data_IF_694341359237
#
_entry.id   IF_694341359237
#
_cell.length_a   1.000
_cell.length_b   1.000
_cell.length_c   1.000
_cell.angle_alpha   90.00
_cell.angle_beta   90.00
_cell.angle_gamma   90.00
#
_symmetry.space_group_name_H-M   'P 1'
#
loop_
_entity.id
_entity.type
_entity.pdbx_description
1 polymer ?
#
# COMPACT_ATOMS: atom_id res chain seq x y z
N UNK A 1 -4.72 37.22 20.31
CA UNK A 1 -5.25 37.27 18.46
C UNK A 1 -4.30 37.48 17.15
N UNK A 2 -3.01 38.91 17.66
CA UNK A 2 -1.87 38.99 16.60
C UNK A 2 -1.13 37.17 16.39
N UNK A 3 -1.17 36.46 17.30
CA UNK A 3 -0.32 35.35 16.83
C UNK A 3 -1.06 34.32 16.06
N UNK A 4 -2.63 34.04 16.49
CA UNK A 4 -3.28 33.44 15.99
C UNK A 4 -3.45 33.69 14.76
N UNK A 5 -3.22 34.42 14.30
CA UNK A 5 -3.60 35.24 12.73
C UNK A 5 -2.39 35.18 11.95
N UNK A 6 -1.36 35.17 12.65
CA UNK A 6 0.03 34.81 11.86
C UNK A 6 0.23 33.17 11.68
N UNK A 7 -0.10 32.73 12.57
CA UNK A 7 0.13 31.10 12.30
C UNK A 7 -0.99 30.53 11.16
N UNK A 8 -2.07 31.44 11.26
CA UNK A 8 -2.96 30.90 10.17
C UNK A 8 -2.80 31.50 8.86
N UNK A 9 -1.77 32.51 9.01
CA UNK A 9 -1.33 33.32 7.60
C UNK A 9 -0.15 32.04 6.98
N UNK A 10 0.57 31.57 8.36
CA UNK A 10 1.82 30.99 7.99
C UNK A 10 1.01 29.62 7.33
N UNK A 11 0.36 29.28 8.16
CA UNK A 11 -0.54 27.53 7.24
C UNK A 11 -0.94 27.90 6.14
N UNK A 12 -1.62 28.94 5.64
CA UNK A 12 -1.95 29.36 4.64
C UNK A 12 -1.44 29.37 3.13
N UNK A 13 0.31 30.06 3.68
CA UNK A 13 0.93 30.53 2.75
C UNK A 13 1.55 28.43 2.24
N UNK A 14 2.20 28.06 3.48
CA UNK A 14 2.85 26.64 3.66
C UNK A 14 1.71 25.96 2.91
N UNK A 15 0.54 26.20 2.73
CA UNK A 15 -0.75 24.61 1.87
C UNK A 15 -0.47 25.85 0.53
N UNK A 16 -0.34 26.73 -0.15
CA UNK A 16 -0.30 27.61 -1.24
C UNK A 16 0.93 27.36 -2.08
N UNK A 17 1.96 27.37 -0.84
CA UNK A 17 3.20 26.63 -1.63
C UNK A 17 3.85 25.16 -2.40
N UNK A 18 2.87 24.13 -1.18
CA UNK A 18 2.69 22.46 -1.31
C UNK A 18 1.64 22.07 -2.79
N UNK A 19 0.69 23.40 -2.85
CA UNK A 19 -0.51 23.00 -4.00
C UNK A 19 0.21 23.71 -5.19
N UNK A 20 1.13 24.55 -5.11
CA UNK A 20 1.82 25.15 -6.21
C UNK A 20 2.79 23.58 -6.89
N UNK A 21 3.16 23.20 -5.63
CA UNK A 21 4.70 22.32 -5.90
C UNK A 21 3.71 21.32 -6.84
N UNK A 22 2.71 20.73 -6.56
CA UNK A 22 1.88 19.54 -7.32
C UNK A 22 1.82 19.32 -8.20
N UNK A 23 1.17 20.65 -8.10
CA UNK A 23 1.11 21.32 -9.82
C UNK A 23 2.25 21.36 -10.80
N UNK A 24 3.64 21.47 -10.58
CA UNK A 24 4.01 21.21 -11.79
C UNK A 24 4.63 19.92 -11.68
N UNK A 25 4.68 18.86 -10.94
CA UNK A 25 4.87 17.74 -10.79
C UNK A 25 4.20 17.05 -12.22
N UNK A 26 4.63 15.68 -12.35
CA UNK A 26 4.42 14.59 -14.03
C UNK A 26 4.76 13.37 -13.31
N UNK A 27 3.63 12.41 -14.49
CA UNK A 27 4.06 10.70 -14.13
C UNK A 27 5.05 10.29 -15.19
N UNK A 28 5.63 9.42 -14.73
CA UNK A 28 6.33 8.72 -15.02
C UNK A 28 5.30 7.00 -15.18
N UNK A 29 5.52 6.90 -17.23
CA UNK A 29 5.35 5.39 -17.37
C UNK A 29 6.17 4.11 -17.82
N UNK A 30 5.88 3.14 -16.52
CA UNK A 30 6.68 1.80 -16.61
C UNK A 30 5.78 0.96 -17.54
N UNK A 31 6.55 0.35 -18.05
CA UNK A 31 6.02 -1.17 -19.30
C UNK A 31 6.86 -1.79 -19.25
N UNK A 32 6.25 -3.57 -19.25
CA UNK A 32 6.75 -4.53 -19.15
C UNK A 32 6.67 -5.90 -18.64
N UNK A 33 5.26 -5.74 -17.92
CA UNK A 33 4.47 -6.60 -17.62
C UNK A 33 3.34 -7.27 -18.72
N UNK A 34 3.48 -8.35 -19.47
CA UNK A 34 2.07 -8.59 -20.50
C UNK A 34 0.94 -8.48 -20.04
N UNK A 35 0.58 -8.31 -18.92
CA UNK A 35 -0.96 -8.49 -17.92
C UNK A 35 -0.69 -7.38 -17.25
N UNK A 36 -1.86 -7.15 -16.63
CA UNK A 36 -2.32 -5.99 -15.51
C UNK A 36 -1.37 -6.18 -14.35
N UNK A 37 -1.10 -5.18 -14.10
CA UNK A 37 -0.29 -4.84 -12.20
C UNK A 37 -1.18 -4.98 -11.22
N UNK A 38 -1.25 -5.88 -10.88
CA UNK A 38 -2.06 -5.71 -9.08
C UNK A 38 -1.91 -4.53 -8.03
N UNK A 39 -0.07 -4.70 -8.10
CA UNK A 39 0.50 -4.13 -6.83
C UNK A 39 1.57 -3.57 -7.11
N UNK A 40 2.05 -2.81 -6.26
CA UNK A 40 3.41 -2.06 -6.48
C UNK A 40 3.76 -1.77 -5.03
N UNK A 41 5.12 -2.15 -4.52
CA UNK A 41 5.89 -1.82 -3.17
C UNK A 41 6.89 -1.55 -3.85
N UNK A 42 7.61 -0.37 -2.73
CA UNK A 42 8.98 0.10 -2.30
C UNK A 42 9.89 -0.01 -1.59
N UNK A 43 10.97 -0.51 -1.69
CA UNK A 43 11.82 -0.91 -0.85
C UNK A 43 12.01 0.13 0.28
N UNK A 44 13.30 -0.43 1.54
CA UNK A 44 12.66 0.01 2.60
C UNK A 44 13.68 1.44 2.80
N UNK A 45 14.35 1.74 1.67
CA UNK A 45 15.49 2.98 1.33
C UNK A 45 14.61 3.76 0.04
N UNK A 46 14.19 3.30 -0.69
CA UNK A 46 13.05 4.29 -1.43
C UNK A 46 13.92 3.85 -2.86
N UNK A 47 14.55 2.82 -3.49
CA UNK A 47 15.71 3.27 -4.18
C UNK A 47 15.19 1.99 -5.29
N UNK A 48 14.17 0.68 -5.34
CA UNK A 48 13.65 0.02 -5.73
C UNK A 48 12.34 -0.23 -5.51
N UNK A 49 11.25 -0.10 -7.13
CA UNK A 49 9.98 -0.58 -6.75
C UNK A 49 9.79 -1.94 -7.33
N UNK A 50 8.51 -3.00 -6.52
CA UNK A 50 8.60 -4.09 -7.19
C UNK A 50 7.21 -3.36 -7.70
N UNK A 51 6.68 -4.42 -8.78
CA UNK A 51 5.49 -4.77 -9.50
C UNK A 51 5.41 -6.41 -9.97
N UNK A 52 3.99 -6.61 -9.03
CA UNK A 52 3.42 -7.58 -9.23
C UNK A 52 2.22 -7.49 -10.19
N UNK A 53 1.91 -8.85 -10.78
CA UNK A 53 1.58 -8.48 -12.09
C UNK A 53 -0.07 -9.89 -12.36
N UNK A 54 -0.68 -10.19 -12.73
CA UNK A 54 -1.82 -11.11 -13.57
C UNK A 54 -0.41 -12.25 -14.50
N UNK A 55 0.15 -11.24 -15.24
CA UNK A 55 1.47 -12.70 -15.86
C UNK A 55 2.16 -13.34 -15.08
N UNK A 56 1.89 -13.25 -13.81
CA UNK A 56 2.78 -14.87 -13.10
C UNK A 56 3.91 -14.30 -12.36
N UNK A 57 4.09 -12.99 -12.68
CA UNK A 57 5.33 -12.66 -12.92
C UNK A 57 5.76 -11.23 -11.10
N UNK A 58 6.82 -10.72 -10.97
CA UNK A 58 7.34 -9.80 -9.85
C UNK A 58 8.23 -8.83 -11.13
N UNK A 59 8.32 -7.71 -11.43
CA UNK A 59 9.39 -7.18 -12.02
C UNK A 59 9.83 -6.23 -10.73
N UNK A 60 11.49 -6.18 -10.42
CA UNK A 60 11.80 -5.36 -9.80
C UNK A 60 12.72 -3.98 -10.51
N UNK A 61 12.38 -2.65 -10.37
CA UNK A 61 12.58 -1.03 -11.19
C UNK A 61 13.33 -0.57 -9.84
N UNK A 62 14.88 0.00 -11.01
CA UNK A 62 15.93 0.78 -10.21
C UNK A 62 14.88 2.41 -10.72
N UNK A 63 14.68 3.14 -9.25
CA UNK A 63 13.90 4.61 -9.84
C UNK A 63 14.84 5.54 -8.78
N UNK A 64 15.61 6.14 -9.53
CA UNK A 64 16.05 7.55 -9.10
C UNK A 64 15.03 8.69 -9.52
N UNK A 65 15.17 9.55 -8.34
CA UNK A 65 14.08 10.38 -7.86
C UNK A 65 14.35 11.54 -9.55
N UNK A 66 16.32 12.17 -9.60
CA UNK A 66 16.20 12.78 -10.19
C UNK A 66 17.07 12.31 -11.69
N UNK A 67 16.65 10.41 -12.09
CA UNK A 67 17.41 10.18 -13.29
C UNK A 67 16.83 10.21 -14.19
N UNK A 68 17.60 10.47 -15.77
CA UNK A 68 16.58 10.16 -16.74
C UNK A 68 16.76 9.00 -17.63
N UNK A 69 17.59 8.21 -16.96
CA UNK A 69 17.93 6.49 -17.36
C UNK A 69 16.91 5.80 -18.24
N UNK A 70 17.09 5.04 -19.23
CA UNK A 70 15.95 3.82 -19.45
C UNK A 70 16.28 3.15 -18.01
N UNK A 71 15.08 2.84 -17.31
CA UNK A 71 15.22 2.22 -16.04
C UNK A 71 15.01 0.49 -16.30
N UNK A 72 16.10 -0.16 -16.05
CA UNK A 72 16.33 -1.93 -16.42
C UNK A 72 15.55 -2.36 -15.09
N UNK A 73 14.28 -3.21 -15.64
CA UNK A 73 14.11 -4.36 -14.83
C UNK A 73 14.39 -5.62 -15.07
N UNK A 74 14.07 -6.38 -13.67
CA UNK A 74 14.20 -7.27 -13.31
C UNK A 74 13.50 -8.45 -13.11
N UNK A 75 13.06 -9.02 -13.73
CA UNK A 75 11.80 -10.74 -13.78
C UNK A 75 12.17 -11.21 -12.68
N UNK A 76 11.06 -11.45 -12.32
CA UNK A 76 11.17 -12.77 -11.29
C UNK A 76 10.39 -13.65 -11.31
N UNK A 77 10.62 -14.71 -11.95
CA UNK A 77 9.54 -15.95 -12.44
C UNK A 77 9.62 -17.33 -11.47
N UNK A 78 8.79 -17.54 -11.47
CA UNK A 78 8.23 -18.86 -10.28
C UNK A 78 7.01 -19.07 -10.01
N UNK A 79 6.05 -18.29 -9.97
CA UNK A 79 4.92 -18.24 -9.70
C UNK A 79 3.58 -18.78 -10.72
N UNK A 80 3.10 -19.45 -10.83
CA UNK A 80 2.23 -20.07 -11.61
C UNK A 80 0.64 -19.81 -11.81
N UNK A 81 0.74 -18.74 -10.99
CA UNK A 81 -0.68 -17.61 -10.96
C UNK A 81 -0.61 -16.24 -11.04
N UNK A 82 -1.46 -15.11 -10.95
CA UNK A 82 -1.02 -13.80 -10.95
C UNK A 82 -0.76 -13.90 -9.32
N UNK A 83 0.43 -12.95 -9.78
CA UNK A 83 0.93 -12.03 -8.44
C UNK A 83 0.37 -11.06 -7.61
N UNK A 84 -0.40 -11.27 -6.34
CA UNK A 84 -1.48 -10.06 -5.84
C UNK A 84 -1.07 -8.99 -5.35
N UNK A 85 -0.17 -9.41 -4.61
CA UNK A 85 0.94 -8.47 -3.30
C UNK A 85 2.16 -9.05 -3.20
N UNK A 86 2.93 -7.73 -3.23
CA UNK A 86 4.43 -8.23 -2.68
C UNK A 86 4.30 -6.73 -1.58
N UNK A 87 5.30 -7.36 -0.58
CA UNK A 87 6.12 -6.60 1.02
C UNK A 87 7.63 -6.76 0.46
N UNK A 88 8.19 -5.69 0.96
CA UNK A 88 9.52 -5.47 1.25
C UNK A 88 10.13 -6.09 2.52
N UNK A 89 11.34 -6.90 2.88
CA UNK A 89 11.88 -6.78 3.63
C UNK A 89 11.95 -5.35 4.19
N UNK A 90 11.85 -4.94 5.55
CA UNK A 90 12.27 -3.78 6.45
C UNK A 90 13.44 -3.71 7.25
N UNK A 91 14.35 -4.36 6.79
CA UNK A 91 15.72 -4.13 7.61
C UNK A 91 15.99 -4.51 6.28
N UNK A 92 16.63 -5.41 4.93
CA UNK A 92 17.16 -6.29 3.80
C UNK A 92 16.64 -5.22 2.82
N UNK A 93 16.96 -3.91 2.01
CA UNK A 93 16.46 -3.32 1.43
C UNK A 93 16.62 -3.86 -0.27
N UNK A 94 17.48 -5.46 -0.31
CA UNK A 94 17.12 -6.30 -1.29
C UNK A 94 16.49 -7.64 -1.16
N UNK A 95 15.44 -7.77 -0.17
CA UNK A 95 14.33 -8.62 -0.36
C UNK A 95 13.49 -8.83 -0.46
N UNK A 96 12.56 -8.97 -1.04
CA UNK A 96 11.21 -8.70 -1.20
C UNK A 96 10.09 -9.90 -1.27
N UNK A 97 9.08 -10.23 -0.79
CA UNK A 97 8.09 -11.32 -0.91
C UNK A 97 6.70 -11.29 -1.34
N UNK A 98 6.66 -12.04 -2.18
CA UNK A 98 5.50 -12.41 -2.93
C UNK A 98 4.71 -13.57 -2.74
N UNK A 99 3.11 -12.69 -2.54
CA UNK A 99 1.93 -13.65 -2.63
C UNK A 99 1.32 -13.73 -3.63
N UNK A 100 1.07 -15.14 -3.57
CA UNK A 100 0.20 -15.41 -5.08
C UNK A 100 -1.01 -16.31 -5.39
N UNK A 101 -1.93 -15.88 -5.74
CA UNK A 101 -3.19 -17.17 -6.50
C UNK A 101 -2.80 -18.46 -6.39
N UNK A 102 -1.50 -18.88 -6.38
CA UNK A 102 -0.74 -20.84 -7.02
C UNK A 102 -1.09 -21.00 -5.62
N UNK A 103 -1.08 -20.25 -4.26
CA UNK A 103 -1.44 -20.56 -3.05
C UNK A 103 0.21 -20.79 -2.08
N UNK A 104 1.35 -20.12 -3.12
CA UNK A 104 2.37 -19.82 -2.69
C UNK A 104 2.82 -18.77 -1.83
N UNK A 105 3.66 -18.44 -1.08
CA UNK A 105 4.04 -16.87 -0.83
C UNK A 105 5.84 -17.38 -0.96
N UNK A 106 6.53 -16.75 -2.11
CA UNK A 106 8.19 -16.66 -1.89
C UNK A 106 8.66 -15.38 -1.57
N UNK A 107 10.30 -15.95 -1.40
CA UNK A 107 10.87 -14.70 -1.25
C UNK A 107 11.91 -14.79 -1.97
N UNK A 108 12.26 -13.39 -2.33
CA UNK A 108 13.19 -13.05 -3.70
C UNK A 108 14.25 -12.44 -2.83
N UNK A 109 15.70 -12.96 -3.28
CA UNK A 109 16.88 -11.81 -3.80
C UNK A 109 16.94 -11.05 -5.10
N UNK A 110 16.96 -9.61 -4.63
CA UNK A 110 16.62 -9.03 -6.20
C UNK A 110 18.05 -8.01 -6.54
N UNK A 111 19.19 -9.10 -5.66
CA UNK A 111 20.41 -8.91 -6.33
C UNK A 111 20.73 -9.76 -7.42
N UNK A 112 20.41 -10.96 -7.34
CA UNK A 112 19.98 -12.76 -7.96
C UNK A 112 19.30 -12.77 -8.75
N UNK A 113 17.97 -12.30 -8.42
CA UNK A 113 16.91 -12.80 -9.26
C UNK A 113 16.17 -13.95 -8.15
N UNK A 114 17.26 -14.70 -7.60
CA UNK A 114 16.70 -15.87 -7.10
C UNK A 114 15.66 -15.75 -6.14
N UNK A 115 14.59 -17.08 -6.18
CA UNK A 115 13.81 -17.27 -5.00
C UNK A 115 14.74 -17.84 -4.20
N UNK A 116 14.81 -17.71 -2.57
CA UNK A 116 15.40 -18.17 -1.56
C UNK A 116 14.90 -19.24 -0.65
N UNK A 117 13.06 -18.52 -0.56
CA UNK A 117 12.50 -19.54 0.26
C UNK A 117 11.03 -19.54 -0.67
N UNK A 118 10.49 -20.13 -0.34
CA UNK A 118 9.42 -20.82 -0.61
C UNK A 118 8.37 -21.42 0.19
N UNK A 119 6.86 -20.91 0.38
CA UNK A 119 6.15 -21.70 1.06
C UNK A 119 4.70 -22.14 0.71
N UNK A 120 4.13 -23.61 0.42
CA UNK A 120 2.63 -23.59 0.12
C UNK A 120 1.78 -23.38 1.28
N UNK A 121 0.91 -22.51 1.24
CA UNK A 121 -0.18 -22.24 2.28
C UNK A 121 -1.52 -23.12 1.70
N UNK A 122 -3.03 -22.69 2.68
CA UNK A 122 -3.71 -23.62 2.10
C UNK A 122 -5.07 -22.75 0.78
N UNK A 123 -4.46 -21.50 0.76
CA UNK A 123 -5.94 -20.96 -0.36
C UNK A 123 -4.72 -20.06 -0.98
N UNK A 124 -5.61 -19.58 -1.90
CA UNK A 124 -5.12 -17.89 -2.95
C UNK A 124 -4.68 -17.02 -1.97
N UNK A 125 -3.69 -16.69 -2.17
CA UNK A 125 -3.18 -15.17 -1.68
C UNK A 125 -3.16 -14.07 -1.75
N UNK A 126 -3.81 -13.15 -1.30
CA UNK A 126 -4.30 -11.95 -1.83
C UNK A 126 -3.56 -10.46 -1.24
N UNK A 127 -3.11 -10.88 0.29
CA UNK A 127 -1.85 -9.83 0.97
C UNK A 127 -0.95 -10.50 1.78
N UNK A 128 -0.51 -9.81 2.58
CA UNK A 128 1.29 -10.29 2.39
C UNK A 128 1.49 -9.21 3.35
N UNK A 129 2.50 -9.21 4.29
CA UNK A 129 3.13 -7.75 4.99
C UNK A 129 4.12 -8.00 5.64
N UNK A 130 5.19 -7.79 5.66
CA UNK A 130 6.14 -7.63 6.97
C UNK A 130 5.66 -6.80 8.11
N UNK A 131 6.31 -7.76 9.67
CA UNK A 131 6.33 -7.34 10.38
C UNK A 131 7.34 -6.54 10.64
N UNK A 132 7.33 -4.98 11.24
CA UNK A 132 8.00 -3.92 11.17
C UNK A 132 9.88 -4.08 11.66
N UNK A 133 9.98 -5.15 12.41
CA UNK A 133 10.62 -6.03 12.69
C UNK A 133 12.08 -6.78 11.73
N UNK A 134 11.06 -7.14 10.69
CA UNK A 134 11.19 -8.09 9.93
C UNK A 134 11.28 -9.37 10.05
N UNK A 135 11.05 -9.76 11.37
CA UNK A 135 10.94 -11.60 11.87
C UNK A 135 9.69 -12.30 11.16
N UNK A 136 8.96 -11.55 11.00
CA UNK A 136 7.53 -12.15 10.36
C UNK A 136 7.16 -11.89 9.53
N UNK A 137 6.19 -12.50 8.67
CA UNK A 137 5.37 -12.18 7.55
C UNK A 137 4.10 -12.73 7.62
N UNK A 138 2.95 -11.56 7.10
CA UNK A 138 0.94 -12.08 7.58
C UNK A 138 1.31 -12.38 6.22
N UNK A 139 0.33 -13.44 6.11
CA UNK A 139 0.04 -13.35 4.35
C UNK A 139 -2.04 -13.76 5.44
N UNK A 140 -2.51 -12.84 4.52
CA UNK A 140 -4.12 -13.25 3.55
C UNK A 140 -4.42 -14.33 2.82
N UNK A 141 -5.99 -14.89 2.59
CA UNK A 141 -5.99 -15.07 1.90
C UNK A 141 -7.46 -15.07 1.27
N UNK A 142 -8.23 -15.56 0.27
CA UNK A 142 -9.43 -15.47 0.02
C UNK A 142 -10.47 -15.95 0.74
N UNK A 143 -9.63 -17.37 1.57
CA UNK A 143 -11.09 -17.98 2.55
C UNK A 143 -10.60 -17.43 3.95
N UNK A 144 -10.56 -16.56 3.93
CA UNK A 144 -10.64 -15.77 5.28
C UNK A 144 -9.44 -16.18 6.10
N UNK A 145 -8.37 -16.51 5.74
CA UNK A 145 -7.01 -17.40 6.95
C UNK A 145 -6.20 -16.63 6.92
N UNK A 146 -5.66 -16.26 8.02
CA UNK A 146 -4.10 -15.10 8.39
C UNK A 146 -3.67 -16.63 8.75
N UNK A 147 -2.17 -16.46 8.13
CA UNK A 147 -0.90 -17.47 8.25
C UNK A 147 0.30 -16.30 8.81
N UNK A 148 0.98 -16.52 9.66
CA UNK A 148 2.12 -15.89 10.03
C UNK A 148 3.36 -17.01 9.88
N UNK A 149 4.28 -16.56 8.92
CA UNK A 149 5.40 -17.06 8.61
C UNK A 149 6.89 -16.83 9.40
N UNK A 150 7.48 -17.58 9.66
CA UNK A 150 8.87 -17.19 10.53
C UNK A 150 9.85 -16.74 9.36
N UNK A 151 10.18 -15.70 8.83
CA UNK A 151 11.00 -15.15 7.87
C UNK A 151 12.47 -15.99 7.91
N UNK A 152 13.17 -16.24 8.67
CA UNK A 152 14.19 -17.07 8.69
C UNK A 152 14.26 -18.45 8.56
N UNK A 153 13.12 -19.46 8.47
CA UNK A 153 12.85 -20.58 8.47
C UNK A 153 11.80 -20.82 7.41
N UNK A 154 11.35 -19.83 7.14
CA UNK A 154 10.12 -19.81 6.18
C UNK A 154 8.85 -20.69 6.08
N UNK A 155 9.10 -21.03 7.88
CA UNK A 155 7.52 -21.82 8.27
C UNK A 155 6.28 -21.47 9.32
N UNK A 156 5.32 -21.49 9.19
CA UNK A 156 4.19 -21.08 9.92
C UNK A 156 4.33 -21.47 11.35
N UNK A 157 4.26 -20.00 11.91
CA UNK A 157 4.13 -19.90 13.49
C UNK A 157 3.02 -19.82 13.84
N UNK A 158 1.47 -19.20 13.16
CA UNK A 158 0.22 -18.74 13.70
C UNK A 158 -0.19 -19.49 12.34
N UNK A 159 -1.37 -19.71 12.67
CA UNK A 159 -2.94 -19.55 11.45
C UNK A 159 -4.28 -19.85 12.08
N UNK A 160 -4.80 -18.86 11.61
CA UNK A 160 -6.57 -18.53 12.21
C UNK A 160 -7.50 -18.35 11.09
N UNK A 161 -8.52 -19.26 11.42
CA UNK A 161 -9.23 -18.54 10.01
C UNK A 161 -10.21 -17.59 10.78
N UNK A 162 -10.76 -16.91 10.23
CA UNK A 162 -11.67 -15.97 10.61
C UNK A 162 -13.26 -16.33 10.25
N UNK A 163 -14.68 -15.78 10.96
CA UNK A 163 -15.88 -16.14 10.36
C UNK A 163 -16.58 -15.07 9.89
N UNK A 164 -15.59 -14.01 9.46
CA UNK A 164 -16.40 -13.06 8.72
C UNK A 164 -14.94 -12.83 7.51
N UNK A 165 -15.33 -11.92 6.70
CA UNK A 165 -14.39 -11.52 5.44
C UNK A 165 -13.10 -10.77 5.61
N UNK A 166 -11.87 -10.63 5.70
CA UNK A 166 -10.88 -10.10 6.20
C UNK A 166 -10.34 -9.47 4.57
N UNK A 167 -10.16 -8.69 4.16
CA UNK A 167 -9.62 -7.66 3.24
C UNK A 167 -8.79 -7.48 2.68
N UNK A 168 -7.69 -6.76 4.16
CA UNK A 168 -6.74 -6.13 3.65
C UNK A 168 -5.94 -6.63 5.94
N UNK A 169 -4.43 -6.60 6.19
CA UNK A 169 -4.20 -6.99 7.29
C UNK A 169 -2.67 -5.92 7.19
N UNK A 170 -2.43 -5.41 8.61
CA UNK A 170 -1.30 -4.57 8.71
C UNK A 170 -0.87 -4.34 10.15
N UNK A 171 0.16 -4.46 10.40
CA UNK A 171 0.90 -4.09 11.64
C UNK A 171 1.18 -2.95 12.42
N UNK A 172 1.11 -2.13 13.64
CA UNK A 172 1.31 -1.05 13.68
C UNK A 172 3.24 -0.80 14.17
N UNK A 173 3.36 0.33 14.52
CA UNK A 173 4.63 0.39 14.19
C UNK A 173 6.26 -0.67 14.90
N UNK A 174 5.67 -0.61 16.62
CA UNK A 174 5.90 -1.58 16.92
C UNK A 174 6.19 -3.04 16.76
N UNK A 175 5.14 -3.33 16.19
CA UNK A 175 4.85 -4.78 15.59
C UNK A 175 3.85 -5.56 17.25
N UNK A 176 3.68 -5.20 18.02
CA UNK A 176 3.07 -5.85 18.98
C UNK A 176 1.12 -5.92 18.92
N UNK A 177 0.60 -4.87 17.88
CA UNK A 177 -0.82 -5.09 17.34
C UNK A 177 -0.99 -5.36 16.02
N UNK A 178 -1.91 -6.09 15.73
CA UNK A 178 -2.31 -6.86 14.46
C UNK A 178 -3.33 -6.03 14.13
N UNK A 179 -3.53 -5.64 13.28
CA UNK A 179 -5.11 -5.07 12.33
C UNK A 179 -5.52 -6.20 11.26
N UNK A 180 -7.32 -6.24 11.09
CA UNK A 180 -7.80 -6.53 10.27
C UNK A 180 -8.68 -5.54 9.82
N UNK A 181 -9.31 -5.56 8.51
CA UNK A 181 -10.23 -4.47 8.00
C UNK A 181 -11.10 -5.97 7.50
N UNK A 182 -12.60 -5.57 7.41
CA UNK A 182 -13.76 -6.78 7.83
C UNK A 182 -14.88 -6.29 6.65
N UNK A 183 -14.91 -7.24 6.07
CA UNK A 183 -16.30 -6.80 5.17
C UNK A 183 -17.75 -6.39 5.91
N UNK A 184 -17.75 -6.37 7.84
CA UNK A 184 -18.53 -5.73 8.51
C UNK A 184 -18.72 -4.50 8.25
N UNK A 185 -17.33 -3.92 7.77
CA UNK A 185 -17.28 -2.55 8.20
C UNK A 185 -16.51 -2.49 9.33
N UNK A 186 -15.95 -3.09 10.07
CA UNK A 186 -15.07 -3.32 11.75
C UNK A 186 -13.35 -3.03 11.08
N UNK A 187 -13.13 -2.41 11.61
CA UNK A 187 -11.44 -3.16 11.78
C UNK A 187 -11.45 -3.73 13.06
N UNK A 188 -10.74 -4.72 13.53
CA UNK A 188 -10.34 -5.86 14.56
C UNK A 188 -9.31 -5.59 14.45
N UNK A 189 -8.94 -5.29 15.77
CA UNK A 189 -7.21 -5.43 16.69
C UNK A 189 -7.00 -5.77 17.19
N UNK A 190 -6.00 -7.15 17.18
CA UNK A 190 -5.48 -7.94 17.78
C UNK A 190 -3.94 -7.62 18.33
N UNK A 191 -3.97 -8.53 19.67
CA UNK A 191 -2.60 -8.42 19.98
C UNK A 191 -1.81 -9.20 19.66
N UNK A 192 -0.33 -8.88 19.35
CA UNK A 192 0.49 -9.82 18.52
C UNK A 192 1.64 -10.40 19.77
N UNK A 193 2.22 -11.60 19.89
CA UNK A 193 2.23 -12.68 18.90
C UNK A 193 0.91 -13.24 19.45
N UNK A 194 0.17 -13.38 20.36
CA UNK A 194 -1.32 -14.04 21.01
C UNK A 194 -2.28 -13.77 20.09
N UNK A 195 -2.52 -13.18 19.27
CA UNK A 195 -3.52 -12.76 18.15
C UNK A 195 -5.09 -12.74 19.00
N UNK A 196 -4.85 -12.23 19.89
CA UNK A 196 -5.91 -11.87 20.93
C UNK A 196 -6.94 -10.84 20.58
N UNK A 197 -7.74 -10.88 20.35
CA UNK A 197 -8.89 -9.50 20.63
C UNK A 197 -8.55 -8.54 21.70
N UNK A 198 -8.25 -6.79 20.65
CA UNK A 198 -7.81 -6.07 21.90
C UNK A 198 -9.47 -5.26 21.57
N UNK A 199 -9.84 -5.00 20.38
CA UNK A 199 -10.57 -3.90 20.07
C UNK A 199 -11.55 -4.37 18.71
N UNK A 200 -12.62 -3.81 18.72
CA UNK A 200 -13.78 -3.87 17.25
C UNK A 200 -14.26 -2.58 17.10
N UNK A 201 -13.14 -1.90 16.11
CA UNK A 201 -13.35 -0.36 15.67
C UNK A 201 -14.88 -0.75 14.87
N UNK A 202 -15.99 -0.04 14.79
CA UNK A 202 -16.94 -0.15 13.95
C UNK A 202 -16.50 1.40 13.28
N UNK A 203 -15.67 0.95 11.97
CA UNK A 203 -15.55 2.04 11.26
C UNK A 203 -16.13 2.71 10.02
N UNK A 204 -17.13 1.97 9.51
CA UNK A 204 -17.84 2.21 8.38
C UNK A 204 -19.21 1.79 8.28
N UNK A 205 -20.18 2.40 7.09
CA UNK A 205 -21.17 1.81 7.37
C UNK A 205 -21.74 0.26 6.51
N UNK A 206 -20.48 0.46 5.51
CA UNK A 206 -20.22 -0.83 4.84
C UNK A 206 -18.81 -1.57 4.75
N UNK A 207 -18.65 -2.68 4.34
CA UNK A 207 -17.57 -3.27 3.73
C UNK A 207 -15.47 -2.69 3.83
N UNK A 208 -15.38 -2.90 5.29
CA UNK A 208 -13.38 -2.27 4.92
C UNK A 208 -12.93 -2.57 4.38
N UNK A 209 -12.49 -2.04 3.26
CA UNK A 209 -11.71 -2.90 2.34
C UNK A 209 -9.76 -2.82 2.04
N UNK A 210 -9.59 -1.32 3.05
CA UNK A 210 -7.79 -1.28 2.74
C UNK A 210 -7.51 -0.54 4.13
N UNK A 211 -5.88 -0.35 4.41
CA UNK A 211 -5.88 0.08 5.60
C UNK A 211 -4.28 0.51 5.23
N UNK A 212 -3.92 1.89 6.03
CA UNK A 212 -2.71 2.38 5.86
C UNK A 212 -2.55 3.20 6.75
N UNK A 213 -1.06 2.65 7.34
CA UNK A 213 -0.43 2.89 8.93
C UNK A 213 0.59 4.27 8.53
N UNK A 214 -0.13 4.91 8.97
CA UNK A 214 1.68 6.55 9.01
C UNK A 214 2.44 5.85 9.32
N UNK A 215 3.74 6.17 8.66
CA UNK A 215 4.98 5.82 8.92
C UNK A 215 5.73 6.36 10.03
N UNK A 216 5.44 7.38 10.58
CA UNK A 216 5.33 8.18 12.19
C UNK A 216 4.83 7.53 13.48
N UNK A 217 3.22 6.46 12.78
CA UNK A 217 3.19 5.94 13.87
C UNK A 217 1.69 6.34 14.90
N UNK A 218 1.52 7.40 14.42
CA UNK A 218 0.51 8.27 14.79
C UNK A 218 -0.74 8.18 14.37
N UNK A 219 -1.30 7.75 13.74
CA UNK A 219 -2.61 7.16 12.60
C UNK A 219 -2.53 6.12 11.92
N UNK A 220 -3.59 5.56 11.58
CA UNK A 220 -3.92 4.58 10.57
C UNK A 220 -5.15 5.10 9.29
N UNK A 221 -5.38 4.79 8.82
CA UNK A 221 -6.74 5.06 7.63
C UNK A 221 -7.08 4.18 7.25
N UNK A 222 -8.32 4.07 7.20
CA UNK A 222 -8.95 2.82 6.26
C UNK A 222 -10.12 3.22 5.63
N UNK A 223 -10.43 2.64 4.32
CA UNK A 223 -10.94 2.61 3.12
C UNK A 223 -12.30 1.98 2.69
N UNK A 224 -13.03 1.82 2.86
CA UNK A 224 -14.86 1.23 2.51
C UNK A 224 -15.43 1.33 1.64
N UNK A 225 -15.87 0.31 1.19
CA UNK A 225 -17.10 0.18 0.30
C UNK A 225 -18.45 1.44 0.17
N UNK A 226 -18.37 2.35 1.23
CA UNK A 226 -18.94 3.47 1.47
C UNK A 226 -18.24 4.89 0.79
N UNK A 227 -17.01 4.48 0.29
CA UNK A 227 -16.63 5.61 -0.74
C UNK A 227 -15.75 6.83 0.12
N UNK A 228 -15.75 6.14 1.62
CA UNK A 228 -15.28 6.95 2.34
C UNK A 228 -13.79 6.66 3.47
N UNK A 229 -12.77 7.37 3.45
CA UNK A 229 -11.99 7.42 3.91
C UNK A 229 -11.65 7.57 5.48
N UNK A 230 -11.61 6.69 6.74
CA UNK A 230 -11.38 7.53 7.74
C UNK A 230 -10.03 7.27 8.29
N UNK A 231 -9.91 8.46 9.42
CA UNK A 231 -8.14 9.00 9.89
C UNK A 231 -8.51 8.50 11.35
N UNK A 232 -7.85 7.58 11.89
CA UNK A 232 -7.90 7.07 13.34
C UNK A 232 -6.43 7.92 13.60
N UNK A 233 -6.55 8.00 15.07
CA UNK A 233 -5.36 8.21 16.25
C UNK A 233 -5.32 6.99 16.63
N UNK A 234 -3.75 6.58 16.44
CA UNK A 234 -3.13 5.03 16.90
C UNK A 234 -3.33 4.87 18.42
N UNK A 235 -3.20 5.98 19.37
CA UNK A 235 -3.24 5.37 20.48
C UNK A 235 -4.74 5.32 21.43
N UNK A 236 -5.66 6.56 20.88
CA UNK A 236 -6.71 6.61 21.26
C UNK A 236 -7.85 5.58 21.02
N UNK A 237 -7.48 5.12 19.44
CA UNK A 237 -8.21 4.11 18.36
C UNK A 237 -9.50 5.05 18.46
N UNK A 238 -9.41 6.38 18.05
CA UNK A 238 -10.65 7.44 18.12
C UNK A 238 -10.69 7.87 16.39
N UNK A 239 -11.74 7.72 15.66
CA UNK A 239 -12.32 8.74 14.51
C UNK A 239 -11.63 9.79 14.44
N UNK A 240 -10.72 10.59 13.99
CA UNK A 240 -10.17 12.00 13.72
C UNK A 240 -11.27 12.99 12.90
N UNK A 241 -11.40 12.34 11.69
CA UNK A 241 -11.96 13.27 10.11
C UNK A 241 -12.35 11.51 9.38
N UNK A 242 -12.86 11.84 7.99
CA UNK A 242 -13.04 11.40 6.70
C UNK A 242 -13.14 12.19 6.31
N UNK A 243 -12.60 11.52 5.00
CA UNK A 243 -12.26 11.94 3.65
C UNK A 243 -13.04 11.33 2.84
N UNK A 244 -13.75 12.54 1.86
CA UNK A 244 -15.11 12.32 1.21
C UNK A 244 -15.33 12.95 -0.24
N UNK A 245 -13.73 12.47 -0.99
CA UNK A 245 -13.72 13.29 -2.32
C UNK A 245 -14.14 11.99 -3.41
N UNK A 246 -13.73 11.09 -2.91
CA UNK A 246 -14.20 9.97 -4.21
C UNK A 246 -15.70 9.61 -4.04
N UNK A 247 -16.00 8.81 -4.78
CA UNK A 247 -17.66 8.23 -5.12
C UNK A 247 -18.13 7.22 -4.89
N UNK A 248 -16.44 6.51 -5.58
CA UNK A 248 -16.78 4.96 -5.35
C UNK A 248 -16.46 4.28 -4.22
N UNK A 249 -16.20 3.19 -4.43
CA UNK A 249 -16.12 2.07 -3.00
C UNK A 249 -14.15 2.27 -3.40
N UNK A 250 -13.43 2.92 -2.10
CA UNK A 250 -12.29 2.77 -1.92
C UNK A 250 -11.19 1.64 -1.62
N UNK A 251 -10.40 1.48 -2.86
CA UNK A 251 -9.96 0.42 -3.19
C UNK A 251 -8.29 0.43 -2.40
N UNK A 252 -7.36 1.70 -2.50
CA UNK A 252 -6.01 1.69 -1.89
C UNK A 252 -6.33 3.03 -1.31
N UNK A 253 -5.05 2.99 -0.15
CA UNK A 253 -4.97 3.95 0.26
C UNK A 253 -3.15 4.19 0.85
N UNK A 254 -2.31 4.88 1.01
CA UNK A 254 -0.98 5.28 1.26
C UNK A 254 -1.06 6.44 1.79
N UNK A 255 -0.20 6.71 2.95
CA UNK A 255 0.26 8.01 3.49
C UNK A 255 2.06 7.99 2.81
N UNK A 256 2.81 9.30 2.87
CA UNK A 256 3.94 9.88 2.32
C UNK A 256 5.13 9.45 3.25
N UNK A 257 5.44 9.85 3.26
CA UNK A 257 6.87 9.98 4.19
C UNK A 257 7.08 10.28 5.49
N UNK A 258 6.17 11.53 5.19
CA UNK A 258 6.54 12.74 5.92
C UNK A 258 4.73 11.98 7.34
N UNK A 259 4.15 11.68 6.64
CA UNK A 259 2.46 11.63 6.84
C UNK A 259 1.96 12.47 6.76
N UNK A 260 2.08 14.44 6.44
CA UNK A 260 1.62 14.96 5.70
C UNK A 260 0.23 14.60 4.54
N UNK A 261 0.43 13.76 3.97
CA UNK A 261 0.05 13.40 3.35
C UNK A 261 -0.72 11.91 2.68
N UNK A 262 -2.30 11.81 2.22
CA UNK A 262 -2.69 10.28 2.00
C UNK A 262 -3.32 10.65 0.40
N UNK A 263 -2.89 9.74 0.20
CA UNK A 263 -3.60 9.13 -1.30
C UNK A 263 -4.31 7.60 -1.12
N UNK A 264 -5.37 8.46 -1.64
CA UNK A 264 -6.49 7.57 -1.80
C UNK A 264 -7.44 7.06 -3.34
N UNK A 265 -7.27 5.69 -3.49
CA UNK A 265 -7.89 5.83 -5.13
C UNK A 265 -8.89 4.59 -5.00
N UNK A 266 -10.01 4.90 -6.16
CA UNK A 266 -11.02 3.75 -6.35
C UNK A 266 -11.40 3.09 -7.84
N UNK A 267 -12.58 3.28 -8.10
CA UNK A 267 -12.96 3.23 -9.80
C UNK A 267 -12.95 4.65 -10.20
N UNK A 268 -13.08 6.03 -9.66
CA UNK A 268 -13.29 7.10 -9.82
C UNK A 268 -11.44 7.59 -10.69
N UNK A 269 -11.67 8.08 -11.31
CA UNK A 269 -10.68 8.25 -12.74
C UNK A 269 -9.93 9.43 -12.22
N UNK A 270 -9.36 9.66 -10.85
CA UNK A 270 -8.30 10.19 -10.25
C UNK A 270 -8.19 9.60 -9.05
N UNK A 271 -6.62 9.73 -8.83
CA UNK A 271 -5.85 9.50 -7.42
C UNK A 271 -6.49 11.08 -6.34
N UNK A 272 -6.82 11.20 -5.18
CA UNK A 272 -7.29 11.97 -4.49
C UNK A 272 -5.66 11.85 -3.70
N UNK A 273 -4.69 13.14 -3.67
CA UNK A 273 -4.06 13.33 -2.27
C UNK A 273 -4.85 14.82 -1.52
N UNK A 274 -4.51 14.44 -0.41
CA UNK A 274 -4.92 15.11 0.87
C UNK A 274 -3.99 15.28 1.77
N UNK A 275 -4.11 16.21 2.37
CA UNK A 275 -3.57 17.05 3.62
C UNK A 275 -4.18 16.23 4.50
N UNK A 276 -3.16 15.70 5.57
CA UNK A 276 -3.87 14.92 6.72
C UNK A 276 -4.46 15.60 7.71
N UNK A 277 -3.42 16.42 8.17
CA UNK A 277 -3.94 17.90 9.01
C UNK A 277 -5.31 18.74 8.82
N UNK A 278 -5.70 19.05 7.66
CA UNK A 278 -6.43 19.22 7.39
C UNK A 278 -7.79 18.61 6.97
N UNK A 279 -7.75 18.08 5.96
CA UNK A 279 -8.71 17.01 5.31
C UNK A 279 -8.93 17.41 4.43
N UNK A 280 -7.83 18.83 3.50
CA UNK A 280 -8.35 19.16 2.38
C UNK A 280 -7.33 18.66 1.17
N UNK A 281 -8.24 18.16 -0.11
CA UNK A 281 -7.48 17.53 -0.97
C UNK A 281 -6.64 19.02 -1.69
N UNK A 282 -4.91 18.48 -1.90
CA UNK A 282 -4.28 19.44 -2.74
C UNK A 282 -3.44 19.36 -4.08
N UNK A 283 -4.03 17.88 -4.21
CA UNK A 283 -4.10 17.06 -5.73
C UNK A 283 -4.67 16.26 -5.87
N UNK A 284 -5.14 16.20 -7.54
CA UNK A 284 -5.99 15.07 -7.99
C UNK A 284 -4.73 14.61 -8.76
N UNK A 285 -4.69 13.41 -9.43
CA UNK A 285 -4.06 12.77 -10.31
C UNK A 285 -4.81 12.30 -11.38
N UNK A 286 -5.25 12.78 -12.11
CA UNK A 286 -5.70 11.97 -13.83
C UNK A 286 -5.58 10.87 -13.89
N UNK A 287 -6.45 9.77 -13.82
CA UNK A 287 -6.23 8.40 -13.92
C UNK A 287 -7.17 7.95 -15.63
N UNK A 288 -6.81 7.12 -16.25
CA UNK A 288 -7.63 6.51 -17.78
C UNK A 288 -8.60 5.39 -17.16
N UNK A 289 -7.70 4.61 -15.50
CA UNK A 289 -9.02 3.63 -15.45
C UNK A 289 -8.83 3.27 -14.15
N UNK A 290 -9.71 2.51 -13.04
CA UNK A 290 -9.69 2.07 -12.02
C UNK A 290 -8.06 1.86 -11.07
N UNK A 291 -7.99 2.31 -10.10
CA UNK A 291 -6.60 2.47 -9.74
C UNK A 291 -6.92 1.41 -8.78
N UNK A 292 -5.86 0.68 -8.18
CA UNK A 292 -6.34 -0.82 -6.95
C UNK A 292 -4.78 -1.21 -6.15
N UNK A 293 -3.64 -0.25 -6.30
CA UNK A 293 -2.39 0.00 -5.82
C UNK A 293 -2.16 1.53 -5.50
N UNK A 294 -1.53 2.08 -4.37
CA UNK A 294 -1.15 3.23 -4.55
C UNK A 294 -0.32 3.04 -3.36
N UNK A 295 0.99 3.37 -3.78
CA UNK A 295 1.94 3.15 -2.84
C UNK A 295 3.25 4.51 -2.82
N UNK A 296 3.28 5.70 -1.80
CA UNK A 296 4.27 6.26 -1.73
C UNK A 296 5.63 6.09 -1.09
N UNK A 297 6.86 6.35 -1.67
CA UNK A 297 7.95 6.47 -1.75
C UNK A 297 8.23 6.65 -0.07
N UNK A 298 9.05 5.90 0.21
CA UNK A 298 9.54 5.70 2.00
C UNK A 298 10.74 7.13 2.42
N UNK A 299 10.91 7.50 1.55
CA UNK A 299 12.04 9.04 1.25
C UNK A 299 11.24 10.17 0.45
N UNK A 300 10.70 9.79 -0.63
CA UNK A 300 10.74 11.21 -1.68
C UNK A 300 9.02 11.43 -1.54
N UNK A 301 8.69 12.42 -2.28
CA UNK A 301 6.98 12.01 -2.67
C UNK A 301 6.45 12.01 -3.65
N UNK A 302 7.51 10.65 -3.99
CA UNK A 302 7.00 10.04 -5.59
C UNK A 302 5.60 9.23 -5.05
N UNK A 303 4.81 9.11 -5.48
CA UNK A 303 3.80 7.70 -5.79
C UNK A 303 3.63 7.05 -7.08
N UNK A 304 3.75 5.70 -6.68
CA UNK A 304 3.75 4.41 -7.51
C UNK A 304 2.11 3.96 -7.38
N UNK A 305 1.65 4.07 -8.47
CA UNK A 305 0.22 3.42 -8.64
C UNK A 305 -0.19 2.61 -10.14
N UNK A 306 -0.92 1.59 -10.13
CA UNK A 306 -0.98 0.87 -10.93
C UNK A 306 -2.68 0.04 -10.80
N UNK A 307 -3.47 0.38 -11.75
CA UNK A 307 -4.81 -0.52 -11.73
C UNK A 307 -5.07 -1.04 -13.28
N UNK A 308 -6.87 -0.61 -13.82
CA UNK A 308 -7.48 -1.39 -14.70
C UNK A 308 -6.59 -1.15 -15.83
N UNK A 309 -5.66 -0.03 -16.32
CA UNK A 309 -4.99 0.85 -16.75
C UNK A 309 -3.83 -0.34 -17.93
N UNK A 310 -4.33 -0.37 -19.34
CA UNK A 310 -3.70 -0.97 -20.34
C UNK A 310 -2.88 -0.26 -21.10
N UNK A 311 -1.90 -0.57 -21.70
CA UNK A 311 -1.14 0.12 -23.11
C UNK A 311 -2.24 -0.31 -24.01
N UNK A 312 -2.16 0.94 -25.08
CA UNK A 312 -3.08 1.15 -25.74
C UNK A 312 -3.21 -0.10 -27.03
N UNK A 313 -4.52 -0.91 -27.21
CA UNK A 313 -4.56 -1.92 -27.59
C UNK A 313 -3.72 -2.99 -28.14
N UNK A 314 -2.99 -3.03 -26.55
CA UNK A 314 -2.78 -4.79 -25.49
C UNK A 314 -3.14 -4.59 -24.44
N UNK A 315 -2.58 -5.88 -23.93
CA UNK A 315 -3.59 -6.62 -22.67
C UNK A 315 -2.08 -6.16 -21.51
N UNK A 316 -1.32 -5.46 -21.96
CA UNK A 316 -0.02 -5.29 -21.25
C UNK A 316 -0.20 -3.99 -20.29
N UNK A 317 0.07 -4.65 -19.21
CA UNK A 317 0.27 -4.03 -18.00
C UNK A 317 0.90 -2.55 -18.19
N UNK A 318 0.23 -1.56 -17.29
CA UNK A 318 1.35 -0.40 -17.08
C UNK A 318 1.03 -0.23 -15.35
N UNK A 319 2.56 0.81 -14.56
CA UNK A 319 2.47 1.48 -14.04
C UNK A 319 2.98 2.79 -14.26
N UNK A 320 2.58 3.45 -13.18
CA UNK A 320 3.04 4.82 -13.55
C UNK A 320 3.70 5.25 -12.13
N UNK A 321 4.50 6.62 -11.94
CA UNK A 321 5.03 6.52 -10.70
C UNK A 321 5.14 8.73 -10.90
N UNK A 322 3.89 9.02 -10.14
CA UNK A 322 4.14 10.67 -10.19
C UNK A 322 5.02 11.50 -9.34
N UNK A 323 5.81 12.37 -9.35
CA UNK A 323 6.03 13.24 -8.41
C UNK A 323 7.55 13.50 -9.20
N UNK A 324 7.94 13.49 -10.30
CA UNK A 324 9.25 13.67 -11.16
C UNK A 324 8.75 15.68 -11.67
N UNK A 325 9.93 16.19 -11.54
CA UNK A 325 10.23 17.93 -12.21
C UNK A 325 10.39 17.92 -13.16
N UNK A 326 9.84 18.93 -13.87
CA UNK A 326 9.90 19.28 -15.53
C UNK A 326 10.97 19.91 -15.50
N UNK A 327 11.77 19.89 -14.67
CA UNK A 327 13.48 20.41 -14.81
C UNK A 327 14.76 20.08 -16.11
#
# INVERSE_FOLDING_TARGET
EPRRKKVEQELKNKTMEETISFKSLYSREYQGHKKKVHSVAWNSNGTKLASGSVDQTARIWNIEPHGHSKVKDLELKGHTDSVDQLCWDPKHSDQVATASGDKSVRLWDTRSGKCTQQAELSGENINITYKPDGTHVAVGNRDDELTILDVRKFKTLHKRKFSYEVNEIAWNMSGDQFFLTTGLGTVEVLSYPSLKPLDTLTAHTAGCYCIAIDPKGRYFAVGSADSLVSLWDMSDMLCLRTFTKLESPVRTISFNHSGEYIASASEDLFIDIANVQTGRTVHQIPCRAAMNSVEWNPKYNLLAYAGDDKKYHTDEGVFRIFGFDSS
#
